data_IF_968241438097
#
_entry.id   IF_968241438097
#
_cell.length_a   1.000
_cell.length_b   1.000
_cell.length_c   1.000
_cell.angle_alpha   90.00
_cell.angle_beta   90.00
_cell.angle_gamma   90.00
#
_symmetry.space_group_name_H-M   'P 1'
#
loop_
_entity.id
_entity.type
_entity.pdbx_description
1 polymer ?
#
# COMPACT_ATOMS: atom_id res chain seq x y z
N UNK A 1 28.20 22.97 4.11
CA UNK A 1 27.20 23.00 3.06
C UNK A 1 26.58 21.52 2.57
N UNK A 2 25.55 21.26 3.23
CA UNK A 2 25.28 19.74 2.47
C UNK A 2 24.90 19.96 0.76
N UNK A 3 25.52 19.25 -0.63
CA UNK A 3 25.20 19.25 -1.38
C UNK A 3 23.81 19.07 -1.98
N UNK A 4 23.14 19.86 -1.90
CA UNK A 4 21.69 19.46 -2.29
C UNK A 4 21.54 18.71 -3.62
N UNK A 5 21.51 17.33 -3.76
CA UNK A 5 21.43 16.62 -5.37
C UNK A 5 19.93 17.03 -5.77
N UNK A 6 20.21 18.09 -6.69
CA UNK A 6 18.79 18.06 -7.88
C UNK A 6 18.34 17.33 -8.63
N UNK A 7 17.00 16.44 -8.31
CA UNK A 7 16.36 15.58 -9.20
C UNK A 7 15.93 16.65 -10.04
N UNK A 8 16.21 15.41 -11.24
CA UNK A 8 15.64 15.87 -12.80
C UNK A 8 14.22 14.45 -12.73
N UNK A 9 13.27 15.18 -13.39
CA UNK A 9 12.20 13.75 -13.89
C UNK A 9 12.27 12.88 -14.48
N UNK A 10 13.65 12.70 -14.91
CA UNK A 10 13.93 12.02 -15.76
C UNK A 10 14.55 10.50 -14.29
N UNK A 11 15.45 11.33 -13.90
CA UNK A 11 16.33 10.47 -12.60
C UNK A 11 14.85 9.80 -11.76
N UNK A 12 13.93 10.52 -11.67
CA UNK A 12 12.96 10.27 -10.88
C UNK A 12 11.87 8.73 -11.70
N UNK A 13 12.11 9.17 -12.84
CA UNK A 13 11.56 8.14 -13.79
C UNK A 13 12.19 6.71 -13.08
N UNK A 14 13.00 6.46 -13.56
CA UNK A 14 13.89 5.43 -13.60
C UNK A 14 14.27 4.85 -11.82
N UNK A 15 14.00 6.28 -10.83
CA UNK A 15 14.06 5.13 -9.71
C UNK A 15 12.69 4.87 -9.07
N UNK A 16 11.70 5.43 -9.91
CA UNK A 16 10.41 4.75 -9.81
C UNK A 16 10.51 3.28 -10.50
N UNK A 17 10.83 3.44 -11.74
CA UNK A 17 11.07 2.27 -12.51
C UNK A 17 11.41 0.81 -11.89
N UNK A 18 13.00 1.34 -11.49
CA UNK A 18 13.73 0.22 -10.53
C UNK A 18 12.98 -0.27 -9.38
N UNK A 19 12.51 0.60 -8.77
CA UNK A 19 11.21 0.20 -7.54
C UNK A 19 10.23 -0.94 -7.91
N UNK A 20 9.44 -0.49 -9.25
CA UNK A 20 8.78 -1.28 -9.57
C UNK A 20 9.33 -2.39 -9.95
N UNK A 21 10.52 -2.38 -10.39
CA UNK A 21 11.08 -4.05 -11.40
C UNK A 21 11.26 -4.54 -9.38
N UNK A 22 11.72 -4.02 -9.05
CA UNK A 22 12.01 -4.75 -7.44
C UNK A 22 11.17 -5.44 -6.46
N UNK A 23 9.86 -4.43 -6.60
CA UNK A 23 8.75 -4.75 -5.71
C UNK A 23 7.06 -5.27 -6.19
N UNK A 24 7.19 -5.02 -7.63
CA UNK A 24 6.36 -5.52 -8.26
C UNK A 24 5.02 -4.09 -7.93
N UNK A 25 5.36 -3.07 -7.34
CA UNK A 25 4.21 -2.21 -7.15
C UNK A 25 4.81 -0.86 -7.39
N UNK A 26 4.26 0.52 -7.19
CA UNK A 26 4.71 2.04 -7.51
C UNK A 26 4.74 1.97 -5.50
N UNK A 27 6.26 2.65 -5.47
CA UNK A 27 6.52 3.28 -4.32
C UNK A 27 5.37 3.95 -3.29
N UNK A 28 5.09 4.04 -2.16
CA UNK A 28 4.39 4.63 -1.22
C UNK A 28 5.29 6.10 -0.93
N UNK A 29 4.37 6.59 0.01
CA UNK A 29 5.38 7.73 0.65
C UNK A 29 6.70 7.42 1.38
N UNK A 30 6.00 6.12 2.53
CA UNK A 30 6.91 6.29 3.41
C UNK A 30 8.11 5.19 2.10
N UNK A 31 8.11 4.41 1.57
CA UNK A 31 9.25 3.97 0.72
C UNK A 31 10.21 4.87 -0.12
N UNK A 32 9.36 6.44 -0.50
CA UNK A 32 9.95 7.60 -1.16
C UNK A 32 11.29 8.07 0.38
N UNK A 33 10.30 8.29 1.48
CA UNK A 33 11.20 8.58 2.65
C UNK A 33 12.44 7.83 3.03
N UNK A 34 12.14 6.13 2.96
CA UNK A 34 13.19 5.08 3.51
C UNK A 34 14.31 4.29 2.55
N UNK A 35 13.97 5.20 1.04
CA UNK A 35 14.86 4.74 -0.08
C UNK A 35 15.63 5.54 -0.71
N UNK A 36 17.09 5.55 -0.34
CA UNK A 36 18.31 6.47 -0.45
C UNK A 36 18.42 6.50 -2.20
N UNK A 37 17.92 6.04 -2.89
CA UNK A 37 18.14 5.94 -4.51
C UNK A 37 16.34 6.85 -4.99
N UNK A 38 16.00 7.15 -4.21
CA UNK A 38 14.35 7.91 -4.08
C UNK A 38 14.70 9.40 -3.59
N UNK A 39 14.38 10.48 -4.30
CA UNK A 39 14.07 11.79 -3.41
C UNK A 39 12.83 11.47 -2.27
N UNK A 40 13.43 12.29 -1.01
CA UNK A 40 11.92 12.38 -0.38
C UNK A 40 10.71 13.13 -0.56
N UNK A 41 9.63 12.23 -0.32
CA UNK A 41 8.24 12.75 -0.52
C UNK A 41 7.85 14.00 -0.43
N UNK A 42 8.78 14.12 0.43
CA UNK A 42 8.45 16.12 0.90
C UNK A 42 8.79 17.17 -0.75
N UNK A 43 9.67 16.40 -0.74
CA UNK A 43 10.43 17.18 -2.13
C UNK A 43 9.94 16.68 -3.62
N UNK A 44 9.70 15.96 -3.60
CA UNK A 44 8.67 15.66 -4.41
C UNK A 44 7.39 16.74 -4.40
N UNK A 45 6.67 16.42 -3.71
CA UNK A 45 5.40 17.34 -3.40
C UNK A 45 5.44 19.00 -3.85
N UNK A 46 6.80 19.39 -3.21
CA UNK A 46 7.30 20.82 -3.37
C UNK A 46 7.37 21.10 -4.59
N UNK A 47 8.25 19.96 -5.33
CA UNK A 47 8.88 20.70 -6.43
C UNK A 47 8.33 20.05 -8.02
N UNK A 48 7.05 18.96 -7.79
CA UNK A 48 6.01 17.98 -8.82
C UNK A 48 4.81 18.77 -8.39
N UNK A 49 4.27 18.95 -6.96
CA UNK A 49 2.78 18.96 -6.51
C UNK A 49 2.53 17.51 -6.30
N UNK A 50 3.21 16.57 -6.33
CA UNK A 50 3.14 15.29 -5.52
C UNK A 50 3.25 14.04 -6.38
N UNK A 51 3.13 12.94 -5.67
CA UNK A 51 3.29 11.85 -6.87
C UNK A 51 2.31 11.43 -7.75
N UNK A 52 0.59 11.46 -7.46
CA UNK A 52 0.00 11.72 -8.41
C UNK A 52 0.48 12.31 -9.71
N UNK A 53 0.76 13.53 -9.92
CA UNK A 53 1.10 14.62 -10.71
C UNK A 53 2.32 13.90 -11.09
N UNK A 54 3.05 13.86 -10.98
CA UNK A 54 4.37 13.29 -11.09
C UNK A 54 3.91 11.29 -12.15
N UNK A 55 2.97 10.94 -11.60
CA UNK A 55 2.35 9.50 -12.27
C UNK A 55 1.90 10.15 -13.45
N UNK A 56 1.02 11.33 -13.57
CA UNK A 56 0.75 11.59 -14.63
C UNK A 56 1.66 12.01 -15.90
N UNK A 57 2.29 12.77 -15.27
CA UNK A 57 3.74 13.63 -16.42
C UNK A 57 4.61 12.52 -16.60
N UNK A 58 4.62 11.11 -16.31
CA UNK A 58 5.36 9.73 -16.72
C UNK A 58 4.50 8.96 -17.31
N UNK A 59 3.62 9.36 -17.37
CA UNK A 59 2.18 8.56 -18.52
C UNK A 59 1.83 7.39 -17.42
N UNK A 60 2.50 7.26 -16.37
CA UNK A 60 1.78 5.46 -15.88
C UNK A 60 0.35 5.33 -15.99
N UNK A 61 -0.02 3.94 -16.37
CA UNK A 61 -1.40 3.64 -16.04
C UNK A 61 -2.25 3.64 -14.69
N UNK A 62 -1.45 3.74 -13.90
CA UNK A 62 -1.84 3.57 -12.53
C UNK A 62 -1.59 4.89 -11.57
N UNK A 63 -2.34 6.24 -11.44
CA UNK A 63 -2.18 7.46 -10.88
C UNK A 63 -2.70 7.28 -9.93
N UNK A 64 -3.50 6.61 -9.39
CA UNK A 64 -4.22 6.78 -7.97
C UNK A 64 -4.19 5.19 -7.29
N UNK A 65 -3.37 4.89 -6.15
CA UNK A 65 -3.15 4.08 -5.92
C UNK A 65 -4.28 3.99 -4.46
N UNK A 66 -5.19 5.25 -4.11
CA UNK A 66 -5.88 5.32 -3.18
C UNK A 66 -7.25 5.31 -3.85
N UNK A 67 -7.76 4.89 -5.21
CA UNK A 67 -9.24 5.06 -5.15
C UNK A 67 -9.63 3.52 -6.01
N UNK A 68 -10.78 3.17 -6.26
CA UNK A 68 -11.57 2.31 -6.97
C UNK A 68 -10.79 0.78 -6.76
N UNK A 69 -10.31 0.01 -7.66
CA UNK A 69 -9.95 -1.16 -7.55
C UNK A 69 -8.82 -1.38 -6.60
N UNK A 70 -7.86 -0.61 -6.78
CA UNK A 70 -6.78 -1.56 -5.86
C UNK A 70 -6.83 -1.31 -4.48
N UNK A 71 -8.06 -0.24 -3.93
CA UNK A 71 -8.95 -0.40 -2.38
C UNK A 71 -9.92 -1.26 -2.21
N UNK A 72 -10.54 -1.90 -3.62
CA UNK A 72 -11.32 -2.43 -3.30
C UNK A 72 -10.57 -3.99 -2.98
N UNK A 73 -9.46 -4.35 -4.02
CA UNK A 73 -8.33 -5.52 -3.77
C UNK A 73 -8.00 -5.72 -3.01
N UNK A 74 -7.66 -5.23 -2.18
CA UNK A 74 -6.93 -5.08 -0.96
C UNK A 74 -7.98 -5.36 0.43
N UNK A 75 -9.03 -4.47 0.08
CA UNK A 75 -10.19 -4.41 1.29
C UNK A 75 -10.62 -6.21 1.24
N UNK A 76 -10.89 -6.75 -0.30
CA UNK A 76 -11.32 -8.08 -0.59
C UNK A 76 -10.12 -9.29 0.22
N UNK A 77 -8.68 -8.82 0.22
CA UNK A 77 -7.27 -9.78 0.49
C UNK A 77 -7.57 -9.99 2.55
N UNK A 78 -7.91 -8.54 2.55
CA UNK A 78 -7.85 -8.20 3.92
C UNK A 78 -8.69 -8.98 5.01
N UNK A 79 -10.03 -9.23 3.92
CA UNK A 79 -11.40 -9.33 4.41
C UNK A 79 -10.58 -10.50 4.59
N UNK A 80 -10.73 -11.44 3.47
CA UNK A 80 -10.54 -12.70 3.50
C UNK A 80 -9.46 -13.39 4.80
N UNK A 81 -8.71 -12.91 4.64
CA UNK A 81 -7.15 -13.23 5.97
C UNK A 81 -8.14 -12.46 7.56
N UNK A 82 -8.97 -11.67 7.32
CA UNK A 82 -9.43 -11.92 8.52
C UNK A 82 -10.04 -12.84 8.66
N UNK A 83 -11.14 -13.23 8.08
CA UNK A 83 -12.21 -14.48 7.88
C UNK A 83 -11.41 -15.89 8.45
N UNK A 84 -9.93 -16.48 7.60
CA UNK A 84 -9.56 -16.81 7.79
C UNK A 84 -8.83 -17.47 9.34
N UNK A 85 -8.25 -15.99 9.77
CA UNK A 85 -8.29 -15.75 11.56
C UNK A 85 -9.49 -16.28 12.38
N UNK A 86 -10.11 -15.56 12.04
CA UNK A 86 -11.71 -15.40 12.98
C UNK A 86 -11.73 -17.18 13.21
N UNK A 87 -12.00 -18.19 12.22
CA UNK A 87 -12.48 -19.41 12.12
C UNK A 87 -10.89 -20.35 12.93
N UNK A 88 -9.79 -19.86 13.08
CA UNK A 88 -8.93 -20.28 13.11
C UNK A 88 -9.02 -20.01 15.14
N UNK A 89 -9.42 -18.47 15.20
CA UNK A 89 -9.32 -18.46 16.68
C UNK A 89 -10.66 -19.32 17.36
N UNK A 90 -11.47 -18.75 16.30
CA UNK A 90 -13.02 -19.99 16.74
C UNK A 90 -12.81 -21.41 17.47
N UNK A 91 -11.99 -22.12 16.61
CA UNK A 91 -11.85 -23.57 16.74
C UNK A 91 -10.54 -23.44 17.78
N UNK A 92 -10.02 -22.74 18.33
CA UNK A 92 -8.70 -23.06 19.37
C UNK A 92 -9.66 -22.44 20.42
N UNK A 93 -10.27 -21.73 20.68
CA UNK A 93 -11.51 -21.35 21.61
C UNK A 93 -12.68 -22.74 22.23
N UNK A 94 -13.10 -23.15 20.73
CA UNK A 94 -13.85 -24.40 21.24
C UNK A 94 -13.52 -25.59 21.70
N UNK A 95 -12.17 -25.91 21.27
CA UNK A 95 -11.57 -26.71 21.68
C UNK A 95 -11.09 -26.46 23.33
N UNK A 96 -10.87 -25.01 23.78
CA UNK A 96 -10.17 -24.78 25.03
C UNK A 96 -11.33 -24.73 26.19
N UNK A 97 -12.71 -24.14 25.80
CA UNK A 97 -13.83 -23.64 26.35
C UNK A 97 -15.11 -24.57 26.40
N UNK A 98 -15.12 -24.98 25.16
CA UNK A 98 -16.39 -26.03 24.44
C UNK A 98 -17.27 -25.09 23.72
N UNK A 99 -18.07 -25.70 22.82
CA UNK A 99 -18.99 -24.81 21.94
C UNK A 99 -19.87 -24.02 22.94
N UNK A 100 -20.83 -24.52 23.57
CA UNK A 100 -21.60 -23.40 24.70
C UNK A 100 -21.02 -22.28 24.70
N UNK A 101 -19.91 -22.22 25.50
CA UNK A 101 -18.99 -20.59 25.81
C UNK A 101 -18.42 -20.39 24.59
N UNK A 102 -18.33 -20.17 23.53
CA UNK A 102 -18.22 -19.52 22.37
C UNK A 102 -19.12 -18.96 21.59
N UNK A 103 -19.20 -17.74 21.73
CA UNK A 103 -19.95 -17.52 20.70
C UNK A 103 -19.66 -15.65 19.74
N UNK A 104 -20.10 -16.08 18.48
CA UNK A 104 -19.17 -15.52 16.92
C UNK A 104 -20.20 -14.46 16.73
N UNK A 105 -19.71 -13.19 16.55
CA UNK A 105 -20.54 -11.82 16.15
C UNK A 105 -21.01 -12.17 14.33
N UNK A 106 -22.11 -11.78 14.82
CA UNK A 106 -23.25 -12.18 13.31
C UNK A 106 -22.56 -11.37 12.11
N UNK A 107 -22.21 -12.37 11.24
CA UNK A 107 -21.12 -11.64 9.92
C UNK A 107 -22.44 -10.40 8.99
N UNK A 108 -22.06 -9.23 8.83
CA UNK A 108 -23.09 -8.47 8.10
C UNK A 108 -22.42 -9.26 6.25
N UNK A 109 -23.91 -9.74 5.82
CA UNK A 109 -23.53 -10.31 3.92
C UNK A 109 -24.11 -8.57 3.31
N UNK A 110 -22.71 -8.44 2.70
CA UNK A 110 -23.12 -7.08 1.60
C UNK A 110 -22.52 -6.20 1.87
N UNK A 111 -21.10 -6.27 0.86
CA UNK A 111 -20.53 -5.40 0.60
C UNK A 111 -19.92 -5.95 -0.65
#
# INVERSE_FOLDING_TARGET
>A
MAHYKIWKLQDLKEGIDRFYRENGRFPTVSDLDNIEYLPSSRWIQLKFGGMVKVRKELDYKDYHLGSGKYRTEIASQVNKIGLEFEHKIEKFLVNKFGEPFVHIQKRVSGF
#
